data_IF_780133781037
#
_entry.id   IF_780133781037
#
_cell.length_a   1.000
_cell.length_b   1.000
_cell.length_c   1.000
_cell.angle_alpha   90.00
_cell.angle_beta   90.00
_cell.angle_gamma   90.00
#
_symmetry.space_group_name_H-M   'P 1'
#
loop_
_entity.id
_entity.type
_entity.pdbx_description
1 polymer ?
#
# COMPACT_ATOMS: atom_id res chain seq x y z
N UNK A 1 -7.30 -0.11 27.18
CA UNK A 1 -7.80 0.20 25.98
C UNK A 1 -7.26 0.69 24.73
N UNK A 2 -6.11 -0.04 23.99
CA UNK A 2 -5.26 1.06 23.19
C UNK A 2 -5.72 1.67 21.92
N UNK A 3 -6.09 3.10 21.29
CA UNK A 3 -6.19 3.55 21.04
C UNK A 3 -5.63 3.14 19.57
N UNK A 4 -6.08 2.66 18.75
CA UNK A 4 -5.50 2.11 17.02
C UNK A 4 -5.50 3.24 16.42
N UNK A 5 -4.79 3.89 16.02
CA UNK A 5 -4.38 5.07 14.96
C UNK A 5 -5.03 4.54 13.66
N UNK A 6 -5.76 5.48 12.99
CA UNK A 6 -6.23 5.01 11.49
C UNK A 6 -4.77 4.87 10.85
N UNK A 7 -4.35 3.41 10.27
CA UNK A 7 -3.53 3.29 8.86
C UNK A 7 -3.92 3.87 7.68
N UNK A 8 -3.49 5.42 7.40
CA UNK A 8 -3.73 6.35 6.46
C UNK A 8 -3.12 6.08 5.11
N UNK A 9 -2.61 4.15 4.95
CA UNK A 9 -2.52 3.83 3.90
C UNK A 9 -4.00 2.11 3.64
N UNK A 10 -4.40 2.42 4.77
CA UNK A 10 -5.55 1.26 4.22
C UNK A 10 -6.38 1.15 2.64
N UNK A 11 -5.81 -0.45 2.58
CA UNK A 11 -5.76 -0.50 1.05
C UNK A 11 -7.69 -0.63 1.12
N UNK A 12 -8.58 0.26 -0.68
CA UNK A 12 -9.87 0.02 -0.30
C UNK A 12 -10.34 -1.61 -0.48
N UNK A 13 -10.76 -2.01 0.50
CA UNK A 13 -11.78 -3.14 1.41
C UNK A 13 -13.14 -3.01 0.59
N UNK A 14 -13.43 -3.99 -0.20
CA UNK A 14 -14.66 -4.36 -0.26
C UNK A 14 -15.36 -4.92 0.68
N UNK A 15 -16.64 -4.68 1.60
CA UNK A 15 -17.44 -4.99 2.39
C UNK A 15 -18.43 -6.43 2.04
N UNK A 16 -18.37 -6.38 1.12
CA UNK A 16 -19.87 -7.29 0.42
C UNK A 16 -19.04 -8.36 -0.43
N UNK A 17 -18.00 -8.11 -0.58
CA UNK A 17 -17.04 -9.01 -1.19
C UNK A 17 -16.93 -10.54 0.07
N UNK A 18 -17.29 -12.19 -0.70
CA UNK A 18 -16.78 -12.77 0.31
C UNK A 18 -15.44 -12.95 0.90
N UNK A 19 -15.76 -13.67 1.82
CA UNK A 19 -14.43 -13.46 2.80
C UNK A 19 -13.39 -14.79 2.05
N UNK A 20 -12.10 -14.47 1.66
CA UNK A 20 -11.20 -15.72 1.56
C UNK A 20 -11.01 -16.44 2.43
N UNK A 21 -10.97 -17.74 2.51
CA UNK A 21 -11.16 -19.04 3.55
C UNK A 21 -9.92 -19.14 4.46
N UNK A 22 -9.90 -19.66 5.33
CA UNK A 22 -8.71 -19.58 6.07
C UNK A 22 -7.71 -20.80 5.58
N UNK A 23 -6.66 -20.13 5.36
CA UNK A 23 -5.33 -21.51 4.91
C UNK A 23 -5.18 -22.39 5.83
N UNK A 24 -5.12 -23.35 5.93
CA UNK A 24 -4.68 -24.72 6.82
C UNK A 24 -3.55 -24.27 8.11
N UNK A 25 -2.57 -23.72 7.50
CA UNK A 25 -1.44 -23.08 8.88
C UNK A 25 -2.35 -21.98 9.50
N UNK A 26 -3.12 -20.81 8.57
CA UNK A 26 -3.94 -19.91 9.55
C UNK A 26 -4.88 -20.91 10.56
N UNK A 27 -5.43 -21.92 10.14
CA UNK A 27 -6.64 -22.66 10.97
C UNK A 27 -6.05 -23.24 11.65
N UNK A 28 -4.78 -23.87 11.75
CA UNK A 28 -3.92 -24.69 12.72
C UNK A 28 -3.56 -23.53 13.87
N UNK A 29 -2.65 -22.22 13.40
CA UNK A 29 -2.13 -21.33 13.99
C UNK A 29 -3.38 -20.50 15.06
N UNK A 30 -4.51 -20.77 14.25
CA UNK A 30 -5.62 -20.19 15.22
C UNK A 30 -6.18 -20.61 16.45
N UNK A 31 -6.48 -21.98 16.17
CA UNK A 31 -7.06 -22.82 17.12
C UNK A 31 -6.26 -22.85 17.90
N UNK A 32 -4.34 -23.46 18.34
CA UNK A 32 -3.33 -23.55 19.31
C UNK A 32 -3.09 -22.25 19.51
N UNK A 33 -3.18 -20.89 19.05
CA UNK A 33 -3.05 -19.60 19.92
C UNK A 33 -4.38 -19.50 21.17
N UNK A 34 -5.60 -19.58 20.45
CA UNK A 34 -6.89 -19.89 21.02
C UNK A 34 -6.86 -20.37 22.56
N UNK A 35 -6.17 -22.03 22.19
CA UNK A 35 -6.19 -22.76 23.87
C UNK A 35 -4.74 -22.12 24.59
N UNK A 36 -3.76 -21.41 24.15
CA UNK A 36 -2.58 -21.09 25.08
C UNK A 36 -2.84 -19.66 25.30
N UNK A 37 -3.81 -19.08 24.68
CA UNK A 37 -4.58 -17.74 25.49
C UNK A 37 -5.66 -17.87 26.60
N UNK A 38 -6.24 -19.28 26.84
CA UNK A 38 -6.60 -19.50 27.65
C UNK A 38 -5.83 -19.85 28.94
N UNK A 39 -4.91 -21.05 28.70
CA UNK A 39 -3.51 -21.32 29.72
C UNK A 39 -2.61 -19.92 30.30
N UNK A 40 -3.46 -18.60 29.55
CA UNK A 40 -2.84 -17.25 30.26
C UNK A 40 -0.95 -16.85 29.72
N UNK A 41 -0.26 -17.59 28.50
CA UNK A 41 0.72 -17.61 27.69
C UNK A 41 0.85 -16.63 26.91
N UNK A 42 2.38 -16.54 27.30
CA UNK A 42 2.68 -14.90 25.96
C UNK A 42 2.73 -15.14 25.10
N UNK A 43 1.52 -14.51 24.04
CA UNK A 43 1.40 -15.08 22.59
C UNK A 43 2.38 -15.15 21.91
N UNK A 44 3.74 -13.76 22.33
CA UNK A 44 4.68 -13.71 21.14
C UNK A 44 5.33 -15.17 21.12
N UNK A 45 5.97 -15.60 22.12
CA UNK A 45 6.22 -17.45 22.58
C UNK A 45 5.72 -18.57 22.03
N UNK A 46 4.12 -18.23 22.48
CA UNK A 46 3.35 -19.34 21.81
C UNK A 46 3.24 -19.82 20.45
N UNK A 47 3.11 -18.05 19.42
CA UNK A 47 3.41 -18.23 18.52
C UNK A 47 4.34 -18.63 17.56
N UNK A 48 5.49 -18.33 18.38
CA UNK A 48 7.12 -19.55 17.30
C UNK A 48 7.10 -20.48 17.48
N UNK A 49 6.52 -20.97 18.72
CA UNK A 49 5.96 -22.55 19.21
C UNK A 49 5.56 -23.01 18.01
N UNK A 50 4.44 -23.26 17.58
CA UNK A 50 2.91 -23.01 16.72
C UNK A 50 3.76 -23.39 15.36
N UNK A 51 4.62 -22.35 15.06
CA UNK A 51 5.20 -22.24 13.87
C UNK A 51 6.21 -23.12 13.31
N UNK A 52 6.81 -23.42 14.60
CA UNK A 52 8.25 -24.50 14.06
C UNK A 52 7.53 -25.81 14.86
N UNK A 53 6.25 -26.09 15.53
CA UNK A 53 5.40 -27.09 15.62
C UNK A 53 5.09 -27.30 14.27
N UNK A 54 3.95 -26.79 13.22
CA UNK A 54 3.53 -26.39 11.94
C UNK A 54 4.75 -26.86 10.84
N UNK A 55 5.79 -26.85 11.43
CA UNK A 55 7.10 -26.88 10.25
C UNK A 55 7.56 -28.42 10.44
N UNK A 56 7.51 -29.01 11.54
CA UNK A 56 8.22 -30.50 11.74
C UNK A 56 7.24 -31.16 11.71
N UNK A 57 5.50 -30.80 11.37
CA UNK A 57 4.57 -31.92 11.29
C UNK A 57 4.47 -32.25 9.71
N UNK A 58 3.94 -33.74 9.74
CA UNK A 58 4.04 -34.73 8.48
C UNK A 58 3.13 -34.10 7.91
N UNK A 59 3.24 -34.35 6.59
CA UNK A 59 1.81 -34.55 5.47
C UNK A 59 -0.02 -34.89 5.95
N UNK A 60 0.20 -35.69 6.66
CA UNK A 60 -0.71 -36.77 7.62
C UNK A 60 -1.30 -36.09 8.54
N UNK A 61 -0.23 -35.46 9.13
CA UNK A 61 -0.84 -34.23 9.97
C UNK A 61 -1.09 -33.04 10.33
N UNK A 62 -1.18 -32.59 8.33
CA UNK A 62 -1.34 -31.35 7.77
C UNK A 62 -2.83 -31.65 7.50
N UNK A 63 -3.29 -33.09 6.38
CA UNK A 63 -3.96 -33.50 6.00
C UNK A 63 -5.29 -32.58 6.06
N UNK A 64 -5.81 -32.36 7.05
CA UNK A 64 -7.23 -32.53 8.05
C UNK A 64 -7.13 -31.27 7.57
N UNK A 65 -5.89 -29.89 7.45
CA UNK A 65 -6.05 -28.71 7.76
C UNK A 65 -6.19 -28.10 6.69
N UNK A 66 -5.76 -28.86 5.36
CA UNK A 66 -5.77 -28.88 4.19
C UNK A 66 -7.04 -29.09 3.24
N UNK A 67 -7.60 -30.61 3.61
CA UNK A 67 -8.81 -30.66 3.38
C UNK A 67 -10.02 -29.87 3.22
N UNK A 68 -9.82 -29.62 4.94
CA UNK A 68 -10.83 -28.05 5.12
C UNK A 68 -10.84 -27.12 4.62
N UNK A 69 -9.36 -26.72 4.60
CA UNK A 69 -9.25 -25.54 3.54
C UNK A 69 -10.01 -25.73 2.09
N UNK A 70 -9.77 -26.80 1.27
CA UNK A 70 -10.29 -26.74 -0.16
C UNK A 70 -11.25 -27.49 0.12
N UNK A 71 -12.42 -27.59 1.01
CA UNK A 71 -13.61 -27.57 0.97
C UNK A 71 -14.20 -26.52 0.98
N UNK A 72 -13.78 -25.68 1.84
CA UNK A 72 -13.83 -24.07 2.07
C UNK A 72 -13.60 -23.31 1.02
N UNK A 73 -12.76 -23.51 -0.06
CA UNK A 73 -12.28 -22.91 -1.28
C UNK A 73 -13.06 -22.79 -2.30
N UNK A 74 -13.51 -24.33 -2.27
CA UNK A 74 -14.21 -24.41 -3.65
C UNK A 74 -15.24 -23.61 -3.22
N UNK A 75 -16.87 -23.10 -1.82
CA UNK A 75 -17.63 -22.97 -1.76
C UNK A 75 -17.48 -21.49 -1.98
N UNK A 76 -16.30 -20.69 -1.97
CA UNK A 76 -15.76 -19.78 -1.51
C UNK A 76 -15.77 -19.33 -2.97
N UNK A 77 -15.00 -20.02 -4.00
CA UNK A 77 -15.35 -19.47 -5.67
C UNK A 77 -16.39 -19.44 -5.85
N UNK A 78 -17.43 -20.61 -5.70
CA UNK A 78 -18.80 -20.56 -6.14
C UNK A 78 -19.60 -19.05 -5.74
N UNK A 79 -19.38 -19.08 -4.15
CA UNK A 79 -19.90 -17.32 -4.01
C UNK A 79 -19.30 -16.38 -4.48
N UNK A 80 -18.29 -16.43 -4.45
CA UNK A 80 -17.10 -15.24 -5.84
C UNK A 80 -17.54 -15.08 -6.87
N UNK A 81 -18.14 -15.99 -7.55
CA UNK A 81 -18.50 -16.25 -9.28
C UNK A 81 -19.74 -15.20 -9.46
N UNK A 82 -20.97 -15.60 -8.65
CA UNK A 82 -22.39 -15.43 -7.78
C UNK A 82 -21.70 -14.11 -7.54
N UNK A 83 -20.96 -13.80 -6.99
CA UNK A 83 -21.06 -11.50 -6.19
C UNK A 83 -20.27 -10.78 -7.07
N UNK A 84 -19.35 -11.92 -8.50
CA UNK A 84 -19.12 -11.00 -9.94
C UNK A 84 -20.07 -10.29 -10.65
N UNK A 85 -21.07 -11.06 -10.30
CA UNK A 85 -22.16 -10.69 -11.39
C UNK A 85 -23.32 -9.58 -10.78
N UNK A 86 -23.21 -9.01 -9.31
CA UNK A 86 -23.84 -8.59 -8.52
C UNK A 86 -23.94 -6.77 -9.01
N UNK A 87 -24.55 -6.06 -9.01
CA UNK A 87 -23.94 -4.69 -9.35
C UNK A 87 -23.12 -4.44 -8.33
N UNK A 88 -23.26 -4.37 -6.58
CA UNK A 88 -22.29 -4.14 -6.24
C UNK A 88 -20.55 -4.39 -6.12
N UNK A 89 -20.73 -5.50 -6.75
CA UNK A 89 -19.17 -5.86 -7.36
C UNK A 89 -18.79 -4.39 -8.42
N UNK A 90 -19.19 -4.36 -9.70
CA UNK A 90 -19.52 -3.55 -10.73
C UNK A 90 -19.24 -2.08 -10.18
N UNK A 91 -19.76 -1.70 -9.15
CA UNK A 91 -19.53 -0.70 -8.15
C UNK A 91 -18.77 -0.61 -7.96
N UNK A 92 -18.14 -1.40 -6.65
CA UNK A 92 -16.99 -1.46 -6.14
C UNK A 92 -15.60 -1.19 -7.11
N UNK A 93 -16.12 -1.94 -8.47
CA UNK A 93 -14.69 -2.00 -9.65
C UNK A 93 -14.42 -0.11 -9.53
N UNK A 94 -15.72 0.51 -10.45
CA UNK A 94 -15.71 1.40 -11.01
C UNK A 94 -15.17 2.60 -9.30
N UNK A 95 -15.48 2.72 -8.11
CA UNK A 95 -14.66 3.19 -6.94
C UNK A 95 -13.12 2.95 -7.17
N UNK A 96 -12.75 1.57 -7.09
CA UNK A 96 -11.24 1.07 -7.01
C UNK A 96 -10.69 1.95 -8.72
N UNK A 97 -11.40 1.47 -9.50
CA UNK A 97 -10.54 2.37 -10.88
C UNK A 97 -10.38 4.33 -10.76
N UNK A 98 -11.61 4.56 -10.46
CA UNK A 98 -11.75 5.93 -10.03
C UNK A 98 -10.44 6.68 -8.74
N UNK A 99 -10.39 5.69 -7.96
CA UNK A 99 -9.14 6.49 -6.82
C UNK A 99 -8.09 5.80 -7.39
N UNK A 100 -7.70 4.97 -8.00
CA UNK A 100 -6.24 4.72 -8.96
C UNK A 100 -6.37 5.73 -9.63
N UNK A 101 -7.10 6.61 -11.03
CA UNK A 101 -6.94 7.24 -11.94
C UNK A 101 -6.98 8.53 -11.27
N UNK A 102 -7.51 9.39 -9.78
CA UNK A 102 -6.99 9.91 -9.41
C UNK A 102 -5.76 10.31 -8.87
N UNK A 103 -5.25 9.04 -8.04
CA UNK A 103 -3.73 9.22 -7.36
C UNK A 103 -2.74 9.11 -8.74
N UNK A 104 -2.96 8.85 -9.88
CA UNK A 104 -2.37 8.49 -11.04
C UNK A 104 -2.48 10.15 -11.59
N UNK A 105 -3.20 11.01 -11.35
CA UNK A 105 -3.73 12.43 -11.90
C UNK A 105 -3.16 13.13 -10.79
N UNK A 106 -3.26 12.71 -9.32
CA UNK A 106 -2.53 13.34 -8.40
C UNK A 106 -1.02 13.45 -8.15
N UNK A 107 -0.64 12.28 -8.52
CA UNK A 107 1.02 12.17 -8.97
C UNK A 107 1.61 13.17 -10.02
N UNK A 108 1.03 12.97 -11.25
CA UNK A 108 1.35 13.27 -12.49
C UNK A 108 1.24 14.85 -12.48
N UNK A 109 0.39 15.43 -11.94
CA UNK A 109 0.22 17.39 -11.10
C UNK A 109 1.51 17.01 -10.33
N UNK A 110 1.85 16.56 -9.05
CA UNK A 110 2.64 16.94 -9.07
C UNK A 110 4.50 17.10 -9.18
N UNK A 111 4.09 16.18 -10.26
CA UNK A 111 5.44 16.14 -10.83
C UNK A 111 5.50 17.25 -11.82
N UNK A 112 4.65 17.51 -12.46
CA UNK A 112 4.45 18.86 -13.70
C UNK A 112 4.68 20.12 -12.69
N UNK A 113 4.18 20.19 -11.14
CA UNK A 113 4.43 21.57 -10.24
C UNK A 113 6.14 21.63 -10.24
N UNK A 114 6.70 20.45 -9.75
CA UNK A 114 8.05 20.17 -9.51
C UNK A 114 8.99 21.16 -10.42
N UNK A 115 8.29 20.17 -11.80
CA UNK A 115 9.54 20.67 -12.68
C UNK A 115 9.27 21.81 -13.45
N UNK A 116 7.66 22.68 -13.12
CA UNK A 116 7.48 24.27 -12.93
C UNK A 116 8.43 25.35 -12.02
N UNK A 117 8.57 24.27 -10.90
CA UNK A 117 9.27 25.12 -9.94
C UNK A 117 10.79 24.94 -10.14
N UNK A 118 11.59 24.14 -10.55
CA UNK A 118 12.74 23.63 -11.01
C UNK A 118 12.74 25.13 -12.04
N UNK A 119 12.36 24.83 -13.19
CA UNK A 119 12.31 25.66 -14.68
C UNK A 119 12.43 27.13 -14.72
N UNK A 120 11.79 27.05 -13.58
CA UNK A 120 11.24 28.82 -12.91
C UNK A 120 12.50 29.40 -12.09
N UNK A 121 13.12 28.39 -10.91
CA UNK A 121 14.32 28.98 -10.74
C UNK A 121 15.41 28.82 -11.65
N UNK A 122 15.57 28.02 -12.44
CA UNK A 122 17.15 27.93 -13.51
C UNK A 122 16.53 29.65 -14.48
N UNK A 123 15.74 30.01 -14.65
CA UNK A 123 15.20 30.78 -15.36
C UNK A 123 15.72 32.28 -14.09
N UNK A 124 15.48 32.35 -13.38
CA UNK A 124 15.75 33.23 -12.69
C UNK A 124 17.44 33.30 -11.98
N UNK A 125 18.09 32.51 -11.85
CA UNK A 125 19.43 32.19 -11.97
C UNK A 125 19.98 32.69 -13.31
N UNK A 126 19.62 32.33 -14.27
CA UNK A 126 20.13 32.72 -15.46
C UNK A 126 19.83 34.42 -15.81
N UNK A 127 18.55 34.56 -15.73
CA UNK A 127 18.13 36.50 -15.40
C UNK A 127 19.34 37.25 -14.65
N UNK A 128 19.37 36.39 -13.67
CA UNK A 128 20.19 37.09 -12.35
C UNK A 128 22.07 37.30 -12.82
N UNK A 129 22.09 36.37 -13.66
CA UNK A 129 23.40 36.41 -14.38
C UNK A 129 23.78 37.23 -15.16
N UNK A 130 23.01 36.83 -16.36
CA UNK A 130 22.39 37.96 -17.49
C UNK A 130 22.54 39.73 -16.70
N UNK A 131 21.98 40.07 -15.83
CA UNK A 131 21.58 40.88 -15.36
C UNK A 131 23.19 41.69 -14.60
N UNK A 132 23.53 40.58 -13.66
CA UNK A 132 25.29 41.24 -13.04
C UNK A 132 26.33 41.41 -14.26
N UNK A 133 26.42 40.48 -15.06
CA UNK A 133 27.00 40.71 -16.57
C UNK A 133 26.77 42.10 -17.18
N UNK A 134 25.67 42.18 -17.72
CA UNK A 134 25.35 43.22 -18.03
C UNK A 134 25.39 45.12 -17.73
N UNK A 135 25.24 44.88 -15.88
CA UNK A 135 25.52 45.81 -15.56
C UNK A 135 26.96 46.19 -14.91
N UNK A 136 27.65 45.46 -15.29
CA UNK A 136 29.41 45.09 -14.86
C UNK A 136 30.02 45.94 -16.32
N UNK A 137 29.65 45.11 -17.69
CA UNK A 137 29.83 45.85 -18.98
C UNK A 137 28.99 47.13 -19.01
N UNK A 138 28.29 47.70 -18.60
CA UNK A 138 27.86 48.98 -18.52
C UNK A 138 28.50 50.04 -17.85
N UNK A 139 29.04 49.42 -16.37
CA UNK A 139 29.91 50.59 -15.59
C UNK A 139 31.69 50.53 -16.13
N UNK A 140 31.72 49.37 -17.06
CA UNK A 140 33.13 49.04 -17.39
C UNK A 140 33.16 50.45 -18.47
N UNK A 141 31.62 50.10 -19.58
CA UNK A 141 31.83 51.28 -20.57
C UNK A 141 32.36 52.58 -19.93
N UNK A 142 31.48 52.97 -18.52
CA UNK A 142 31.43 54.28 -18.64
C UNK A 142 32.13 54.84 -17.53
N UNK A 143 33.25 53.69 -17.08
CA UNK A 143 34.53 54.12 -16.82
C UNK A 143 35.71 54.93 -18.12
N UNK A 144 35.52 53.98 -18.67
CA UNK A 144 36.70 54.35 -20.25
C UNK A 144 35.97 55.54 -21.37
N UNK A 145 34.59 55.90 -20.56
CA UNK A 145 34.16 57.21 -21.47
C UNK A 145 34.43 58.62 -21.09
N UNK A 146 35.13 58.29 -19.71
CA UNK A 146 35.29 59.48 -18.40
C UNK A 146 37.04 59.89 -18.68
N UNK A 147 37.87 59.35 -19.42
CA UNK A 147 39.33 59.33 -19.15
C UNK A 147 39.45 60.15 -20.88
#
# INVERSE_FOLDING_TARGET
>A
MGKTTPNTRTRLRDKNAPKIPMNAYSRYFKANLSNSRREGKNTREVSSKIAKQWSTMTAEEKKPYFDEYNKEKEVYYERMKEYKETEQYKEFQKIKLEKKKRARRKSRLSIKKNVHQLLMFILQTKLKFFLKNFLTTIKNKRIYSKL
#
